data_IF_238613745186
#
_entry.id   IF_238613745186
#
_cell.length_a   1.000
_cell.length_b   1.000
_cell.length_c   1.000
_cell.angle_alpha   90.00
_cell.angle_beta   90.00
_cell.angle_gamma   90.00
#
_symmetry.space_group_name_H-M   'P 1'
#
loop_
_entity.id
_entity.type
_entity.pdbx_description
1 polymer ?
#
# COMPACT_ATOMS: atom_id res chain seq x y z
N UNK A 1 -2.69 11.88 0.17
CA UNK A 1 -3.19 11.48 -1.50
C UNK A 1 -4.62 12.54 -1.93
N UNK A 2 -4.83 12.64 -2.65
CA UNK A 2 -6.01 13.63 -3.46
C UNK A 2 -6.89 12.84 -4.83
N UNK A 3 -7.05 11.70 -4.55
CA UNK A 3 -8.07 10.65 -5.34
C UNK A 3 -9.27 11.50 -5.67
N UNK A 4 -9.44 11.77 -6.76
CA UNK A 4 -10.92 12.33 -7.12
C UNK A 4 -10.85 13.68 -7.22
N UNK A 5 -9.63 14.45 -6.83
CA UNK A 5 -9.06 15.58 -6.30
C UNK A 5 -9.44 16.10 -4.96
N UNK A 6 -10.22 15.49 -4.27
CA UNK A 6 -10.03 15.41 -2.98
C UNK A 6 -9.07 15.13 -1.64
N UNK A 7 -8.17 15.94 -1.17
CA UNK A 7 -7.04 15.27 -0.25
C UNK A 7 -7.69 14.44 1.17
N UNK A 8 -7.54 12.92 0.59
CA UNK A 8 -7.24 12.08 1.94
C UNK A 8 -6.04 12.02 2.72
N UNK A 9 -5.81 11.77 3.93
CA UNK A 9 -4.53 11.43 4.72
C UNK A 9 -4.57 10.10 4.43
N UNK A 10 -3.23 9.02 5.16
CA UNK A 10 -3.02 7.79 4.66
C UNK A 10 -3.74 7.22 6.60
N UNK A 11 -3.47 7.97 7.14
CA UNK A 11 -3.79 8.02 8.98
C UNK A 11 -4.51 6.90 8.93
N UNK A 12 -5.66 7.45 8.49
CA UNK A 12 -6.74 6.79 8.65
C UNK A 12 -7.13 5.47 8.30
N UNK A 13 -6.21 4.80 7.00
CA UNK A 13 -6.17 3.56 6.31
C UNK A 13 -5.40 2.80 7.51
N UNK A 14 -4.07 3.48 7.22
CA UNK A 14 -3.39 2.36 8.06
C UNK A 14 -4.13 1.98 9.86
N UNK A 15 -4.62 2.72 10.60
CA UNK A 15 -5.22 3.20 11.59
C UNK A 15 -6.45 2.09 11.65
N UNK A 16 -7.13 1.62 10.36
CA UNK A 16 -8.36 0.61 10.31
C UNK A 16 -7.03 -1.37 9.74
N UNK A 17 -6.30 -0.68 9.51
CA UNK A 17 -5.54 -1.92 8.51
C UNK A 17 -5.26 -2.49 9.58
N UNK A 18 -4.38 -1.73 11.18
CA UNK A 18 -3.28 -2.32 12.08
C UNK A 18 -4.00 -2.90 12.88
N UNK A 19 -5.57 -2.89 13.16
CA UNK A 19 -6.69 -3.60 14.18
C UNK A 19 -6.54 -5.05 13.34
N UNK A 20 -6.31 -5.46 12.72
CA UNK A 20 -6.41 -6.92 11.83
C UNK A 20 -5.26 -7.79 12.29
N UNK A 21 -5.79 -8.62 12.97
CA UNK A 21 -4.11 -9.88 13.32
C UNK A 21 -3.46 -10.61 12.39
N UNK A 22 -4.41 -10.39 11.30
CA UNK A 22 -3.74 -11.14 10.11
C UNK A 22 -3.12 -10.68 9.58
N UNK A 23 -2.67 -9.39 9.33
CA UNK A 23 -1.88 -8.20 9.11
C UNK A 23 -0.66 -8.10 9.83
N UNK A 24 0.15 -8.17 9.46
CA UNK A 24 1.63 -7.74 9.88
C UNK A 24 2.37 -6.53 9.23
N UNK A 25 2.16 -6.09 8.30
CA UNK A 25 2.47 -4.67 8.42
C UNK A 25 1.71 -4.15 6.36
N UNK A 26 1.94 -2.91 6.66
CA UNK A 26 1.14 -2.10 5.53
C UNK A 26 2.09 -1.02 4.69
N UNK A 27 1.11 -0.97 3.51
CA UNK A 27 1.91 0.96 3.10
C UNK A 27 0.68 1.02 2.04
N UNK A 28 0.71 2.32 2.30
CA UNK A 28 -0.60 2.74 2.02
C UNK A 28 -0.10 3.89 0.15
N UNK A 29 -0.19 4.15 -0.99
CA UNK A 29 0.71 4.96 -1.63
C UNK A 29 -0.47 5.44 -2.95
N UNK A 30 -0.24 5.87 -3.52
CA UNK A 30 -0.90 7.06 -4.34
C UNK A 30 -0.92 6.37 -5.95
N UNK A 31 -1.66 5.57 -6.70
CA UNK A 31 -0.88 5.65 -8.03
C UNK A 31 -2.09 6.50 -8.87
N UNK A 32 -0.62 7.09 -9.62
CA UNK A 32 -1.18 7.93 -10.96
C UNK A 32 -2.01 6.84 -12.17
N UNK A 33 -3.18 7.21 -12.29
CA UNK A 33 -4.37 6.11 -12.76
C UNK A 33 -5.26 6.96 -13.43
N UNK A 34 -5.49 6.37 -14.71
CA UNK A 34 -6.84 7.48 -15.52
C UNK A 34 -6.83 8.86 -15.31
N UNK A 35 -5.53 9.23 -15.06
CA UNK A 35 -6.13 11.18 -15.40
C UNK A 35 -5.95 11.24 -13.73
N UNK A 36 -6.33 10.21 -12.67
CA UNK A 36 -6.53 10.78 -11.01
C UNK A 36 -5.55 9.86 -10.48
N UNK A 37 -5.64 9.80 -9.13
CA UNK A 37 -4.77 9.20 -8.35
C UNK A 37 -5.50 8.23 -7.92
N UNK A 38 -5.34 6.44 -8.02
CA UNK A 38 -5.76 5.58 -6.97
C UNK A 38 -5.55 5.15 -5.66
N UNK A 39 -6.20 4.73 -4.77
CA UNK A 39 -5.20 3.88 -3.45
C UNK A 39 -5.21 2.66 -3.84
N UNK A 40 -3.37 2.34 -3.70
CA UNK A 40 -2.62 1.20 -3.65
C UNK A 40 -2.54 0.64 -1.91
N UNK A 41 -3.49 -0.33 -1.41
CA UNK A 41 -2.74 -0.76 -0.21
C UNK A 41 -1.98 -2.01 -0.57
N UNK A 42 -0.61 -2.00 0.17
CA UNK A 42 0.06 -3.50 -0.26
C UNK A 42 0.19 -3.90 1.50
N UNK A 43 -0.26 -4.99 1.56
CA UNK A 43 0.30 -5.71 2.68
C UNK A 43 0.69 -7.07 3.39
N UNK A 44 1.84 -7.22 4.06
CA UNK A 44 2.29 -8.16 4.49
C UNK A 44 1.77 -9.19 5.59
N UNK A 45 1.24 -10.22 4.84
CA UNK A 45 0.26 -11.16 5.89
C UNK A 45 1.16 -11.88 6.89
N UNK A 46 0.66 -11.87 8.48
CA UNK A 46 1.14 -12.89 9.55
C UNK A 46 1.26 -13.99 8.48
N UNK A 47 2.58 -15.20 9.56
CA UNK A 47 2.27 -16.74 9.25
C UNK A 47 1.34 -17.13 9.36
N UNK A 48 0.58 -17.96 8.81
CA UNK A 48 -0.21 -18.79 8.45
C UNK A 48 -1.35 -18.00 8.04
N UNK A 49 -1.59 -17.14 7.69
CA UNK A 49 -2.60 -16.24 6.95
C UNK A 49 -2.59 -15.62 5.42
N UNK A 50 -3.51 -15.95 4.69
CA UNK A 50 -3.64 -15.80 3.53
C UNK A 50 -4.77 -14.54 3.41
N UNK A 51 -4.71 -13.25 2.33
CA UNK A 51 -5.85 -12.74 1.85
C UNK A 51 -6.52 -13.24 1.01
N UNK A 52 -7.72 -13.60 2.30
CA UNK A 52 -8.92 -14.44 1.65
C UNK A 52 -10.15 -13.34 1.00
N UNK A 53 -10.74 -13.34 0.04
CA UNK A 53 -11.75 -12.59 -0.17
C UNK A 53 -12.58 -11.95 0.86
N UNK A 54 -12.83 -12.93 1.98
CA UNK A 54 -13.63 -12.68 3.32
C UNK A 54 -12.85 -11.46 3.71
N UNK A 55 -11.66 -12.17 4.24
CA UNK A 55 -10.95 -10.84 4.86
C UNK A 55 -10.73 -9.72 4.07
N UNK A 56 -10.46 -9.69 2.70
CA UNK A 56 -10.16 -8.74 1.98
C UNK A 56 -11.63 -7.93 2.11
N UNK A 57 -12.60 -8.12 2.03
CA UNK A 57 -14.05 -7.51 2.37
C UNK A 57 -14.31 -6.78 3.76
N UNK A 58 -13.71 -7.42 4.62
CA UNK A 58 -13.52 -6.87 6.18
C UNK A 58 -12.66 -5.97 6.46
N UNK A 59 -11.65 -5.78 5.58
CA UNK A 59 -10.64 -5.12 5.53
C UNK A 59 -11.33 -3.40 5.00
N UNK A 60 -11.59 -3.69 3.38
CA UNK A 60 -12.73 -2.19 3.09
C UNK A 60 -13.69 -2.05 3.45
N UNK A 61 -14.58 -3.08 4.15
CA UNK A 61 -15.67 -2.61 4.96
C UNK A 61 -15.59 -1.52 6.12
N UNK A 62 -14.42 -2.00 6.87
CA UNK A 62 -13.84 -1.12 7.81
C UNK A 62 -13.40 -0.45 7.21
N UNK A 63 -12.32 -0.17 6.88
CA UNK A 63 -11.85 1.38 6.09
C UNK A 63 -13.58 2.30 5.22
N UNK A 64 -14.09 1.84 5.07
CA UNK A 64 -15.07 3.00 5.21
C UNK A 64 -16.10 3.40 5.42
N UNK A 65 -16.43 2.16 6.73
CA UNK A 65 -17.57 2.36 7.66
C UNK A 65 -16.76 3.58 8.88
N UNK A 66 -15.53 3.49 9.38
CA UNK A 66 -15.30 4.17 9.94
C UNK A 66 -14.28 5.38 9.74
N UNK A 67 -13.59 5.25 8.67
CA UNK A 67 -12.89 6.23 7.94
C UNK A 67 -14.04 6.96 7.18
N UNK A 68 -14.23 6.39 5.31
CA UNK A 68 -15.03 7.52 4.45
C UNK A 68 -15.08 5.95 3.17
N UNK A 69 -15.80 5.94 2.51
CA UNK A 69 -15.83 5.77 1.02
C UNK A 69 -14.37 5.86 0.67
N UNK A 70 -14.59 7.22 0.26
CA UNK A 70 -12.91 7.42 -0.05
C UNK A 70 -11.77 7.29 -0.03
N UNK A 71 -11.73 6.42 1.55
CA UNK A 71 -10.59 5.80 2.00
C UNK A 71 -10.41 4.62 1.04
N UNK A 72 -11.38 3.70 0.68
CA UNK A 72 -11.68 2.63 0.24
C UNK A 72 -9.89 2.49 -0.72
N UNK A 73 -9.24 1.42 -0.63
CA UNK A 73 -8.37 1.30 -2.07
C UNK A 73 -9.06 0.28 -2.82
N UNK A 74 -8.56 0.76 -4.01
CA UNK A 74 -8.65 0.68 -5.37
C UNK A 74 -8.13 -1.02 -5.34
N UNK A 75 -7.18 -1.11 -5.04
CA UNK A 75 -6.21 -2.49 -5.31
C UNK A 75 -5.69 -2.72 -3.71
N UNK A 76 -5.60 -3.74 -3.72
CA UNK A 76 -4.99 -4.34 -2.57
C UNK A 76 -4.50 -5.71 -2.73
N UNK A 77 -3.22 -5.82 -2.47
CA UNK A 77 -1.51 -6.34 -3.22
C UNK A 77 -1.05 -6.95 -1.72
N UNK A 78 -0.70 -8.67 -1.94
CA UNK A 78 0.55 -9.01 -1.12
C UNK A 78 1.77 -8.89 -1.40
N UNK A 79 2.21 -8.62 -0.65
CA UNK A 79 4.05 -8.28 -0.85
C UNK A 79 4.95 -8.85 0.29
N UNK A 80 6.19 -9.66 -0.01
CA UNK A 80 6.38 -10.39 1.16
C UNK A 80 7.44 -9.38 1.76
N UNK A 81 7.59 -8.24 1.11
CA UNK A 81 8.83 -6.90 1.75
C UNK A 81 8.40 -5.76 1.87
N UNK A 82 8.58 -4.81 2.39
CA UNK A 82 8.52 -3.34 2.22
C UNK A 82 9.85 -2.59 2.34
N UNK A 83 10.24 -1.53 1.50
CA UNK A 83 11.95 -1.06 1.59
C UNK A 83 11.61 -0.04 2.88
N UNK A 84 12.79 -0.42 3.38
CA UNK A 84 12.56 0.98 4.86
C UNK A 84 13.91 1.76 4.69
N UNK A 85 14.11 2.70 5.42
CA UNK A 85 15.34 3.38 5.69
C UNK A 85 16.24 2.17 6.69
N UNK A 86 17.08 2.79 6.87
CA UNK A 86 18.45 2.25 7.72
C UNK A 86 17.82 2.16 9.61
N UNK A 87 17.01 3.15 9.82
CA UNK A 87 16.03 3.14 11.14
C UNK A 87 15.00 2.68 11.56
N UNK A 88 14.75 2.17 9.62
CA UNK A 88 13.59 1.06 9.91
C UNK A 88 11.62 1.46 9.59
N UNK A 89 12.09 2.50 9.10
CA UNK A 89 10.80 3.52 8.57
C UNK A 89 10.73 3.18 7.21
N UNK A 90 9.42 2.91 7.49
CA UNK A 90 8.76 2.40 5.66
C UNK A 90 8.94 3.76 4.80
N UNK A 91 8.92 3.54 3.17
CA UNK A 91 9.28 4.59 2.69
C UNK A 91 8.20 4.24 1.62
N UNK A 92 7.25 5.45 1.61
CA UNK A 92 6.04 4.94 1.01
C UNK A 92 6.62 5.67 -0.85
N UNK A 93 7.42 6.70 -0.79
CA UNK A 93 8.06 7.52 -2.07
C UNK A 93 8.54 6.54 -2.84
N UNK A 94 9.76 5.77 -1.95
CA UNK A 94 9.97 4.32 -3.33
C UNK A 94 8.76 3.61 -3.54
N UNK A 95 8.37 3.10 -2.69
CA UNK A 95 6.90 2.27 -3.37
C UNK A 95 6.60 3.41 -4.57
N UNK A 96 5.70 4.44 -4.53
CA UNK A 96 5.23 4.64 -5.20
C UNK A 96 5.63 5.23 -6.42
N UNK A 97 7.53 5.31 -6.39
CA UNK A 97 8.14 5.76 -7.50
C UNK A 97 8.29 4.28 -8.28
N UNK A 98 8.19 3.52 -7.75
CA UNK A 98 8.64 1.76 -8.59
C UNK A 98 7.70 1.40 -9.14
N UNK A 99 6.14 1.48 -8.12
CA UNK A 99 4.91 1.38 -9.13
C UNK A 99 4.86 1.70 -10.24
N UNK A 100 5.04 3.02 -10.86
CA UNK A 100 5.37 4.49 -11.76
C UNK A 100 6.31 4.18 -12.56
N UNK A 101 7.10 3.16 -12.55
CA UNK A 101 8.18 2.69 -13.32
C UNK A 101 9.26 4.13 -13.18
N UNK A 102 9.29 4.60 -12.39
CA UNK A 102 10.28 6.08 -12.05
C UNK A 102 11.64 5.46 -11.59
N UNK A 103 12.57 6.25 -11.28
CA UNK A 103 14.26 5.73 -11.11
C UNK A 103 13.66 5.95 -9.80
N UNK A 104 14.72 5.38 -8.95
CA UNK A 104 14.74 5.74 -7.33
C UNK A 104 15.95 6.03 -6.95
N UNK A 105 15.82 7.33 -6.69
CA UNK A 105 16.76 8.19 -6.45
C UNK A 105 16.93 7.55 -4.77
N UNK A 106 18.58 7.63 -4.37
CA UNK A 106 19.14 7.50 -2.86
C UNK A 106 18.27 6.08 -2.27
N UNK A 107 18.48 5.17 -3.38
CA UNK A 107 18.90 3.53 -3.24
C UNK A 107 19.44 3.11 -1.58
N UNK A 108 20.69 3.68 -1.58
CA UNK A 108 21.72 3.50 -0.85
C UNK A 108 20.94 3.98 0.81
N UNK A 109 20.31 4.60 0.32
CA UNK A 109 19.93 5.18 2.02
C UNK A 109 18.26 4.20 2.47
N UNK A 110 18.18 3.14 1.74
CA UNK A 110 17.43 1.87 1.76
C UNK A 110 17.99 0.85 2.95
N UNK A 111 17.78 0.34 3.74
CA UNK A 111 18.05 -1.22 4.18
C UNK A 111 18.00 -2.44 3.90
N UNK A 112 16.76 -2.61 2.97
CA UNK A 112 16.85 -3.54 2.17
C UNK A 112 15.93 -3.16 0.51
N UNK A 113 17.06 -2.60 0.02
CA UNK A 113 16.52 -2.03 -1.51
C UNK A 113 16.39 -3.16 -2.28
N UNK A 114 16.70 -4.87 -2.26
CA UNK A 114 15.62 -5.51 -3.07
C UNK A 114 14.37 -5.52 -2.69
N UNK A 115 13.67 -5.25 -1.73
CA UNK A 115 12.73 -5.44 -1.48
C UNK A 115 11.56 -4.67 -2.24
N UNK A 116 12.33 -3.85 -3.26
CA UNK A 116 11.88 -2.55 -4.25
C UNK A 116 11.21 -3.37 -5.48
N UNK A 117 11.88 -5.19 -5.77
CA UNK A 117 11.42 -6.01 -6.62
C UNK A 117 9.76 -6.42 -6.57
N UNK A 118 9.29 -6.84 -5.64
CA UNK A 118 7.93 -6.87 -5.14
C UNK A 118 7.38 -5.47 -6.00
N UNK A 119 7.87 -4.32 -6.07
CA UNK A 119 6.81 -3.45 -6.39
C UNK A 119 6.70 -3.33 -7.97
N UNK A 120 7.81 -4.27 -8.60
CA UNK A 120 7.93 -3.58 -10.10
C UNK A 120 7.20 -4.72 -10.97
N UNK A 121 6.36 -3.53 -11.93
CA UNK A 121 5.98 -4.33 -13.42
C UNK A 121 4.57 -5.60 -12.31
N UNK A 122 3.93 -4.57 -11.70
CA UNK A 122 2.85 -5.48 -11.29
C UNK A 122 1.49 -5.80 -12.36
N UNK A 123 1.16 -6.88 -12.68
CA UNK A 123 -0.54 -6.66 -13.59
C UNK A 123 -1.39 -6.39 -12.92
N UNK A 124 -1.24 -6.26 -11.52
CA UNK A 124 -2.88 -5.87 -10.93
C UNK A 124 -2.68 -4.52 -10.97
N UNK A 125 -1.46 -3.44 -11.35
CA UNK A 125 -1.96 -2.10 -11.14
C UNK A 125 -2.18 -1.48 -12.51
N UNK A 126 -2.13 -2.10 -13.57
CA UNK A 126 -2.35 -2.14 -14.76
C UNK A 126 -3.74 -2.15 -15.44
N UNK A 127 -4.70 -2.15 -14.59
CA UNK A 127 -5.70 -2.63 -14.58
C UNK A 127 -6.56 -1.45 -14.30
#
# INVERSE_FOLDING_TARGET
LNPGGVRLGTAEIYSEVEKFKEVKESIVVGQSWDNDVRIVLFLIMNSKFYLTEDLLKRIKMQIRKNASPRHVPSKVIVVNDIPRTKSGKIVELAVKNTIEGNKIKNKEALANPDALKYFMNLKELSN
#
